data_IF_261411461950
#
_entry.id   IF_261411461950
#
_cell.length_a   1.000
_cell.length_b   1.000
_cell.length_c   1.000
_cell.angle_alpha   90.00
_cell.angle_beta   90.00
_cell.angle_gamma   90.00
#
_symmetry.space_group_name_H-M   'P 1'
#
loop_
_entity.id
_entity.type
_entity.pdbx_description
1 polymer ?
#
# COMPACT_ATOMS: atom_id res chain seq x y z
N UNK A 1 -7.73 -4.47 23.83
CA UNK A 1 -7.61 -4.83 22.72
C UNK A 1 -6.41 -6.27 22.88
N UNK A 2 -7.05 -7.34 22.07
CA UNK A 2 -6.21 -8.86 21.81
C UNK A 2 -5.09 -8.34 20.86
N UNK A 3 -3.78 -9.09 21.43
CA UNK A 3 -2.51 -8.68 19.94
C UNK A 3 -3.31 -9.26 18.95
N UNK A 4 -2.98 -8.76 17.26
CA UNK A 4 -3.26 -9.44 15.93
C UNK A 4 -3.04 -10.99 16.01
N UNK A 5 -3.49 -11.70 15.41
CA UNK A 5 -3.01 -12.91 15.09
C UNK A 5 -3.27 -12.82 13.54
N UNK A 6 -1.88 -13.21 13.00
CA UNK A 6 -1.51 -13.21 11.39
C UNK A 6 -1.44 -15.05 11.08
N UNK A 7 -1.35 -15.01 9.71
CA UNK A 7 -1.73 -16.15 9.24
C UNK A 7 -0.10 -17.02 9.33
N UNK A 8 0.07 -18.28 9.09
CA UNK A 8 1.41 -18.85 9.34
C UNK A 8 2.55 -18.07 8.58
N UNK A 9 3.52 -17.88 8.80
CA UNK A 9 4.61 -17.09 8.48
C UNK A 9 4.65 -15.91 8.57
N UNK A 10 3.95 -15.04 8.82
CA UNK A 10 3.88 -13.72 9.72
C UNK A 10 3.59 -13.76 11.23
N UNK A 11 4.87 -12.40 11.24
CA UNK A 11 5.23 -12.76 12.93
C UNK A 11 4.97 -11.26 12.94
N UNK A 12 4.09 -11.09 14.09
CA UNK A 12 3.65 -9.17 14.49
C UNK A 12 4.49 -8.85 15.49
N UNK A 13 5.08 -7.45 15.49
CA UNK A 13 5.68 -7.11 16.63
C UNK A 13 4.65 -5.38 16.52
N UNK A 14 4.54 -5.01 18.08
CA UNK A 14 3.89 -4.22 18.07
C UNK A 14 4.77 -2.85 18.51
N UNK A 15 4.67 -1.80 17.76
CA UNK A 15 5.95 -0.56 18.28
C UNK A 15 4.65 0.08 19.28
N UNK A 16 5.10 1.17 19.98
CA UNK A 16 4.40 1.99 21.28
C UNK A 16 5.06 3.75 20.76
N UNK A 17 4.61 4.38 21.19
CA UNK A 17 4.71 5.96 21.16
C UNK A 17 4.41 6.22 19.72
N UNK A 18 5.30 7.21 19.85
CA UNK A 18 5.74 7.67 18.20
C UNK A 18 6.80 6.95 16.79
N UNK A 19 7.22 5.94 17.62
CA UNK A 19 8.00 4.70 16.83
C UNK A 19 6.99 4.49 15.48
N UNK A 20 7.72 4.58 14.09
CA UNK A 20 7.56 4.36 13.06
C UNK A 20 7.36 3.26 12.68
N UNK A 21 6.40 2.36 12.13
CA UNK A 21 6.72 0.89 11.95
C UNK A 21 7.31 0.69 11.07
N UNK A 22 7.46 1.67 9.79
CA UNK A 22 7.72 1.28 8.48
C UNK A 22 9.23 1.48 8.98
N UNK A 23 9.94 2.82 9.60
CA UNK A 23 11.22 2.83 9.68
C UNK A 23 11.55 1.60 10.48
N UNK A 24 10.90 1.31 11.23
CA UNK A 24 11.84 0.23 12.39
C UNK A 24 11.74 -1.03 11.28
N UNK A 25 10.47 -1.92 10.61
CA UNK A 25 10.69 -2.61 9.42
C UNK A 25 12.23 -2.85 8.30
N UNK A 26 12.14 -1.66 8.19
CA UNK A 26 13.53 -1.37 7.07
C UNK A 26 14.89 -1.76 8.36
N UNK A 27 14.94 -1.42 8.82
CA UNK A 27 16.13 -1.97 10.41
C UNK A 27 16.18 -2.92 10.56
N UNK A 28 15.06 -3.44 10.65
CA UNK A 28 15.15 -5.02 11.19
C UNK A 28 15.29 -6.18 9.68
N UNK A 29 14.56 -5.54 8.87
CA UNK A 29 15.18 -6.10 7.48
C UNK A 29 16.77 -5.96 6.96
N UNK A 30 16.87 -5.03 7.13
CA UNK A 30 18.99 -4.41 7.15
C UNK A 30 19.63 -5.49 8.13
N UNK A 31 18.50 -5.75 9.26
CA UNK A 31 19.91 -6.85 9.65
C UNK A 31 19.31 -8.47 9.93
N UNK A 32 18.68 -8.69 8.98
CA UNK A 32 18.43 -9.65 8.21
C UNK A 32 17.01 -10.58 9.05
N UNK A 33 16.45 -9.68 9.33
CA UNK A 33 15.00 -10.73 9.88
C UNK A 33 14.07 -11.11 8.85
N UNK A 34 13.93 -12.39 9.21
CA UNK A 34 12.81 -13.30 8.17
C UNK A 34 11.73 -12.52 7.81
N UNK A 35 11.22 -13.21 6.60
CA UNK A 35 10.20 -12.52 5.32
C UNK A 35 8.82 -12.82 5.97
N UNK A 36 8.30 -12.02 6.39
CA UNK A 36 6.75 -11.82 7.13
C UNK A 36 6.39 -11.14 8.23
N UNK A 37 8.08 -10.55 8.74
CA UNK A 37 7.54 -9.57 9.95
C UNK A 37 6.98 -8.68 9.75
N UNK A 38 5.71 -8.56 10.25
CA UNK A 38 4.75 -7.31 10.44
C UNK A 38 5.19 -6.24 11.72
N UNK A 39 5.44 -4.99 11.43
CA UNK A 39 5.67 -4.50 12.51
C UNK A 39 4.54 -3.47 12.66
N UNK A 40 3.28 -2.97 13.23
CA UNK A 40 2.49 -2.42 13.73
C UNK A 40 2.51 -1.22 14.80
N UNK A 41 1.50 -0.20 14.82
CA UNK A 41 1.59 0.91 15.77
C UNK A 41 -0.37 0.95 15.56
N UNK A 42 -0.69 0.56 16.64
CA UNK A 42 -2.42 0.71 16.85
C UNK A 42 -3.01 2.02 17.79
N UNK A 43 -2.43 3.24 17.15
CA UNK A 43 -3.37 4.30 17.84
C UNK A 43 -4.41 4.29 17.80
N UNK A 44 -5.09 5.48 18.70
CA UNK A 44 -6.34 5.28 18.48
C UNK A 44 -6.94 6.26 17.06
N UNK A 45 -6.05 6.96 16.86
CA UNK A 45 -6.08 7.94 15.80
C UNK A 45 -5.97 7.06 14.28
N UNK A 46 -4.88 6.51 14.41
CA UNK A 46 -4.07 5.91 12.94
C UNK A 46 -3.98 4.35 13.34
N UNK A 47 -3.62 3.84 12.05
CA UNK A 47 -2.98 2.48 12.04
C UNK A 47 -1.95 2.22 11.22
N UNK A 48 -1.01 2.82 11.79
CA UNK A 48 0.63 2.33 10.98
C UNK A 48 0.90 0.90 10.90
N UNK A 49 1.17 0.41 10.17
CA UNK A 49 2.02 -1.08 9.53
C UNK A 49 3.00 -1.17 8.59
N UNK A 50 3.86 -1.98 8.85
CA UNK A 50 4.90 -2.09 8.22
C UNK A 50 4.94 -3.88 7.77
N UNK A 51 5.05 -4.38 6.24
CA UNK A 51 5.06 -5.83 6.67
C UNK A 51 6.96 -5.95 5.76
N UNK A 52 7.64 -7.05 6.15
CA UNK A 52 8.95 -7.25 5.31
C UNK A 52 8.81 -8.27 4.53
N UNK A 53 9.11 -8.01 3.49
CA UNK A 53 9.37 -9.11 2.18
C UNK A 53 10.88 -9.35 1.78
N UNK A 54 10.92 -11.01 1.28
CA UNK A 54 12.23 -10.96 0.89
C UNK A 54 12.52 -12.05 -0.39
N UNK A 55 11.13 -11.37 -1.33
CA UNK A 55 11.57 -12.02 -2.96
C UNK A 55 12.26 -12.41 -3.43
N UNK A 56 12.93 -13.82 -3.99
CA UNK A 56 13.75 -14.25 -5.44
C UNK A 56 13.39 -14.01 -6.48
N UNK A 57 13.38 -12.50 -6.61
CA UNK A 57 13.46 -11.98 -7.86
C UNK A 57 14.50 -10.68 -8.06
N UNK A 58 14.45 -9.95 -9.25
CA UNK A 58 15.00 -8.28 -9.39
C UNK A 58 14.00 -7.32 -9.16
N UNK A 59 14.66 -6.40 -8.35
CA UNK A 59 13.82 -5.30 -7.61
C UNK A 59 12.62 -4.99 -8.73
N UNK A 60 12.54 -4.50 -9.86
CA UNK A 60 11.40 -3.99 -10.84
C UNK A 60 10.25 -5.19 -10.72
N UNK A 61 10.52 -6.70 -10.41
CA UNK A 61 9.53 -7.64 -10.42
C UNK A 61 9.14 -7.35 -8.95
N UNK A 62 10.05 -7.34 -8.02
CA UNK A 62 9.96 -7.22 -6.80
C UNK A 62 8.60 -6.02 -6.18
N UNK A 63 8.75 -5.65 -7.22
CA UNK A 63 8.04 -4.39 -6.54
C UNK A 63 6.47 -4.33 -6.88
N UNK A 64 6.43 -5.67 -7.57
CA UNK A 64 4.97 -6.12 -7.45
C UNK A 64 4.04 -5.61 -6.17
N UNK A 65 5.04 -6.28 -5.31
CA UNK A 65 4.39 -5.98 -3.69
C UNK A 65 3.65 -5.16 -3.23
N UNK A 66 3.47 -3.39 -3.72
CA UNK A 66 3.41 -2.70 -3.83
C UNK A 66 1.44 -2.57 -4.13
N UNK A 67 1.18 -2.94 -5.62
CA UNK A 67 -0.39 -3.31 -6.00
C UNK A 67 -0.49 -4.19 -5.38
N UNK A 68 0.43 -5.64 -4.77
CA UNK A 68 -0.68 -6.64 -4.13
C UNK A 68 -0.83 -6.00 -2.91
N UNK A 69 -0.53 -5.66 -2.16
CA UNK A 69 -0.63 -4.93 -0.60
C UNK A 69 -2.03 -3.99 -0.76
N UNK A 70 -1.94 -2.83 -2.17
CA UNK A 70 -2.94 -2.35 -2.18
C UNK A 70 -4.16 -2.98 -2.53
N UNK A 71 -4.15 -3.99 -3.31
CA UNK A 71 -5.55 -4.89 -3.74
C UNK A 71 -5.37 -5.71 -2.26
N UNK A 72 -5.03 -6.47 -1.81
CA UNK A 72 -4.89 -6.81 -0.35
C UNK A 72 -5.57 -5.92 0.62
N UNK A 73 -5.14 -4.76 1.13
CA UNK A 73 -6.14 -3.47 1.79
C UNK A 73 -7.44 -3.36 1.21
N UNK A 74 -7.81 -2.90 -0.29
CA UNK A 74 -9.35 -3.09 -0.43
C UNK A 74 -10.18 -4.20 -0.57
N UNK A 75 -9.50 -5.32 -0.61
CA UNK A 75 -9.97 -6.51 -0.21
C UNK A 75 -10.76 -6.87 1.02
N UNK A 76 -9.34 -6.52 2.63
CA UNK A 76 -9.56 -6.21 3.74
C UNK A 76 -10.63 -5.40 3.94
N UNK A 77 -10.39 -4.22 3.44
CA UNK A 77 -12.07 -3.15 4.02
C UNK A 77 -13.12 -3.43 3.13
N UNK A 78 -12.94 -4.16 2.28
CA UNK A 78 -14.22 -4.27 1.66
C UNK A 78 -15.24 -5.77 2.12
N UNK A 79 -14.05 -6.59 3.07
CA UNK A 79 -14.76 -8.06 3.83
C UNK A 79 -15.30 -7.02 5.15
N UNK A 80 -15.09 -6.24 5.50
CA UNK A 80 -15.35 -5.60 7.19
C UNK A 80 -15.89 -4.21 6.82
N UNK A 81 -15.85 -3.41 5.83
CA UNK A 81 -16.38 -2.44 5.78
C UNK A 81 -18.33 -2.50 5.78
N UNK A 82 -19.06 -1.44 5.53
CA UNK A 82 -20.83 -1.06 4.81
C UNK A 82 -20.19 -1.23 3.82
N UNK A 83 -21.01 -2.33 2.61
CA UNK A 83 -20.95 -2.46 1.21
C UNK A 83 -20.91 -1.24 0.15
N UNK A 84 -21.47 -0.20 1.16
CA UNK A 84 -21.67 0.91 0.35
C UNK A 84 -20.36 1.76 0.43
N UNK A 85 -19.27 1.44 1.08
CA UNK A 85 -17.76 1.86 1.00
C UNK A 85 -16.76 1.64 -0.13
N UNK A 86 -16.68 2.21 -0.81
CA UNK A 86 -15.84 2.20 -2.11
C UNK A 86 -14.12 2.69 -1.93
N UNK A 87 -13.50 1.61 -2.02
CA UNK A 87 -11.96 2.02 -2.58
C UNK A 87 -11.25 2.37 -3.86
N UNK A 88 -10.45 3.21 -4.22
CA UNK A 88 -9.84 3.49 -5.57
C UNK A 88 -8.44 3.40 -4.77
N UNK A 89 -7.91 3.05 -5.79
CA UNK A 89 -5.98 2.73 -5.72
C UNK A 89 -5.34 3.92 -6.44
N UNK A 90 -4.52 4.92 -6.32
CA UNK A 90 -3.79 5.44 -6.53
C UNK A 90 -2.40 5.21 -7.10
N UNK A 91 -1.39 5.71 -8.41
CA UNK A 91 -0.73 4.76 -8.51
C UNK A 91 0.74 5.17 -7.85
N UNK A 92 0.52 6.31 -6.82
CA UNK A 92 1.59 6.46 -5.93
C UNK A 92 1.63 5.37 -4.45
N UNK A 93 0.49 4.81 -4.72
CA UNK A 93 0.14 4.08 -3.33
C UNK A 93 -0.65 4.89 -2.45
N UNK A 94 -1.29 6.04 -2.73
CA UNK A 94 -2.49 6.57 -2.86
C UNK A 94 -3.55 5.58 -2.26
N UNK A 95 -4.52 5.57 -1.15
CA UNK A 95 -5.85 4.85 -0.73
C UNK A 95 -7.22 5.73 -1.03
N UNK A 96 -7.95 5.70 -1.24
CA UNK A 96 -9.10 6.46 -1.51
C UNK A 96 -10.05 5.61 -0.81
N UNK A 97 -11.25 6.54 0.06
CA UNK A 97 -12.22 5.76 0.62
C UNK A 97 -13.38 6.60 0.17
N UNK A 98 -14.42 6.26 -0.93
CA UNK A 98 -15.87 7.39 -0.76
C UNK A 98 -14.89 8.32 -1.84
N UNK A 99 -13.89 8.30 -2.43
CA UNK A 99 -13.48 9.45 -3.63
C UNK A 99 -12.07 10.34 -2.99
N UNK A 100 -12.53 10.32 -1.33
CA UNK A 100 -11.48 11.13 -0.69
C UNK A 100 -10.45 10.27 -0.50
N UNK A 101 -9.21 11.11 -0.25
CA UNK A 101 -7.53 10.21 0.20
C UNK A 101 -7.46 10.14 1.64
N UNK A 102 -7.51 8.81 1.65
CA UNK A 102 -7.11 7.88 3.14
C UNK A 102 -6.45 7.48 3.54
N UNK A 103 -5.38 7.40 3.17
CA UNK A 103 -4.13 6.92 3.61
C UNK A 103 -3.17 7.02 2.79
N UNK A 104 -2.30 5.91 2.83
CA UNK A 104 -1.02 5.76 1.84
C UNK A 104 -0.15 4.67 2.11
N UNK A 105 0.19 3.76 1.12
CA UNK A 105 1.28 2.84 1.08
C UNK A 105 2.41 3.84 0.56
N UNK A 106 3.47 3.16 1.20
CA UNK A 106 4.82 3.06 0.68
C UNK A 106 5.60 1.92 0.87
N UNK A 107 6.91 2.29 -0.01
CA UNK A 107 7.84 0.86 -0.14
C UNK A 107 9.06 1.51 -0.18
N UNK A 108 9.83 0.67 0.58
CA UNK A 108 11.39 1.00 0.51
C UNK A 108 11.96 -0.83 0.27
N UNK A 109 13.18 -0.78 -0.24
CA UNK A 109 14.10 -1.77 -0.25
C UNK A 109 15.60 -2.23 -0.16
N UNK A 110 16.05 -2.89 -0.18
CA UNK A 110 17.93 -2.86 0.05
C UNK A 110 18.43 -2.43 -1.41
N UNK A 111 17.83 -2.72 -2.75
CA UNK A 111 18.48 -2.65 -3.44
C UNK A 111 17.78 -1.19 -4.37
N UNK A 112 18.49 -0.33 -5.19
CA UNK A 112 17.96 0.43 -5.93
C UNK A 112 18.12 0.23 -7.54
N UNK A 113 18.91 -0.15 -7.91
CA UNK A 113 19.15 -0.54 -9.19
C UNK A 113 17.90 -1.60 -9.78
N UNK A 114 17.15 -1.28 -10.66
CA UNK A 114 15.59 -2.50 -10.93
C UNK A 114 16.11 -3.42 -11.61
N UNK A 115 17.04 -3.47 -12.42
CA UNK A 115 18.16 -5.55 -12.82
C UNK A 115 18.76 -5.68 -11.62
N UNK A 116 19.13 -5.58 -10.28
CA UNK A 116 19.53 -6.66 -9.17
C UNK A 116 18.49 -7.04 -8.50
N UNK A 117 18.75 -8.21 -8.12
CA UNK A 117 18.45 -8.94 -6.84
C UNK A 117 18.65 -8.14 -5.77
N UNK A 118 17.34 -7.82 -4.60
CA UNK A 118 17.19 -7.59 -3.45
C UNK A 118 17.33 -8.22 -2.37
N UNK A 119 17.38 -8.15 -0.76
CA UNK A 119 17.73 -8.91 -0.17
C UNK A 119 16.14 -8.76 0.58
N UNK A 120 16.00 -7.58 0.63
CA UNK A 120 14.29 -7.30 0.97
C UNK A 120 13.87 -5.88 0.71
N UNK A 121 12.33 -6.17 0.87
CA UNK A 121 11.47 -4.92 0.06
C UNK A 121 10.25 -4.82 1.66
N UNK A 122 9.98 -3.48 1.99
CA UNK A 122 9.22 -3.01 2.81
C UNK A 122 8.19 -2.33 2.37
N UNK A 123 6.83 -2.75 2.66
CA UNK A 123 6.08 -1.99 2.39
C UNK A 123 4.94 -1.64 3.66
N UNK A 124 4.66 -0.34 3.66
CA UNK A 124 4.24 0.19 4.85
C UNK A 124 2.83 0.78 4.60
N UNK A 125 1.86 0.71 5.75
CA UNK A 125 0.43 1.25 5.26
C UNK A 125 0.69 2.57 6.83
N UNK A 126 0.07 3.39 6.20
CA UNK A 126 -0.10 4.65 6.85
C UNK A 126 -2.10 4.91 6.52
N UNK A 127 -2.74 4.60 7.56
CA UNK A 127 -3.95 5.02 7.73
C UNK A 127 -5.06 6.08 8.57
N UNK A 128 -5.06 6.61 8.35
CA UNK A 128 -6.11 7.67 9.31
C UNK A 128 -7.30 7.05 9.83
N UNK A 129 -7.19 6.92 10.98
CA UNK A 129 -8.80 6.44 11.40
C UNK A 129 -9.83 7.41 11.64
N UNK A 130 -9.11 8.47 13.05
CA UNK A 130 -10.21 9.84 13.57
C UNK A 130 -9.82 10.65 12.60
N UNK A 131 -10.38 11.96 12.42
CA UNK A 131 -9.84 13.29 12.10
C UNK A 131 -8.98 14.04 12.85
N UNK A 132 -7.86 14.42 12.62
CA UNK A 132 -7.28 15.18 13.34
C UNK A 132 -7.90 16.92 13.60
N UNK A 133 -8.19 17.44 14.72
CA UNK A 133 -8.49 18.60 15.16
C UNK A 133 -10.18 18.60 14.93
N UNK A 134 -10.30 20.16 15.37
CA UNK A 134 -11.46 20.20 15.59
C UNK A 134 -12.75 20.78 14.70
N UNK A 135 -11.79 20.71 13.05
CA UNK A 135 -12.59 21.28 12.28
C UNK A 135 -12.81 20.07 10.94
N UNK A 136 -13.88 19.38 10.45
CA UNK A 136 -13.84 18.51 9.68
C UNK A 136 -14.40 19.33 8.58
N UNK A 137 -13.70 19.16 7.43
CA UNK A 137 -13.85 19.73 5.82
C UNK A 137 -12.83 21.04 5.48
N UNK A 138 -12.13 21.27 6.66
CA UNK A 138 -10.94 21.95 6.41
C UNK A 138 -10.16 21.25 5.05
N UNK A 139 -10.06 20.24 4.86
CA UNK A 139 -9.18 19.64 3.42
C UNK A 139 -10.15 18.54 3.07
N UNK A 140 -11.20 18.82 2.25
CA UNK A 140 -12.55 19.07 1.53
C UNK A 140 -12.17 16.99 0.52
N UNK A 141 -10.69 17.37 0.07
CA UNK A 141 -10.31 16.05 -0.29
C UNK A 141 -9.26 14.97 0.23
N UNK A 142 -9.49 15.64 1.70
CA UNK A 142 -9.07 14.42 1.97
C UNK A 142 -9.80 13.66 3.52
N UNK A 143 -9.93 12.87 4.15
CA UNK A 143 -11.06 12.04 4.86
C UNK A 143 -9.94 11.09 5.78
N UNK A 144 -10.68 10.41 7.00
CA UNK A 144 -10.54 9.21 7.64
C UNK A 144 -11.31 8.12 7.52
N UNK A 145 -10.89 6.73 7.76
CA UNK A 145 -11.89 5.35 7.77
C UNK A 145 -13.06 6.14 8.34
N UNK A 146 -12.86 6.43 9.49
CA UNK A 146 -14.24 6.30 10.25
C UNK A 146 -15.44 7.44 10.02
N UNK A 147 -14.72 8.89 9.43
CA UNK A 147 -15.80 9.64 8.77
C UNK A 147 -16.47 9.40 7.55
N UNK A 148 -15.80 8.05 7.02
CA UNK A 148 -16.86 7.40 5.70
C UNK A 148 -17.41 6.28 6.36
N UNK A 149 -17.90 6.36 7.46
CA UNK A 149 -19.07 5.29 8.08
C UNK A 149 -18.60 3.83 8.48
N UNK A 150 -16.97 3.70 8.44
CA UNK A 150 -16.46 2.77 9.22
C UNK A 150 -16.01 2.89 10.60
N UNK A 151 -17.14 2.81 11.06
CA UNK A 151 -16.04 3.20 12.49
C UNK A 151 -16.45 1.77 13.50
N UNK A 152 -17.07 1.20 12.87
CA UNK A 152 -17.24 -0.61 13.43
C UNK A 152 -16.24 -1.40 13.01
N UNK A 153 -15.12 -0.89 12.05
CA UNK A 153 -14.07 -1.67 11.88
C UNK A 153 -12.75 -1.55 12.56
N UNK A 154 -12.78 -2.74 13.48
CA UNK A 154 -11.49 -2.37 14.36
C UNK A 154 -10.14 -2.85 13.73
N UNK A 155 -9.37 -1.49 14.39
CA UNK A 155 -8.28 -1.49 13.33
C UNK A 155 -7.02 -2.86 13.05
N UNK A 156 -7.29 -3.45 14.40
CA UNK A 156 -6.70 -5.11 14.75
C UNK A 156 -7.43 -5.98 13.92
N UNK A 157 -8.30 -5.57 13.78
CA UNK A 157 -9.26 -6.88 12.82
C UNK A 157 -8.42 -6.46 11.59
N UNK A 158 -8.84 -5.06 11.09
CA UNK A 158 -8.12 -4.24 9.50
C UNK A 158 -6.49 -5.17 9.12
N UNK A 159 -6.10 -4.87 10.22
CA UNK A 159 -4.76 -5.46 10.08
C UNK A 159 -4.75 -6.98 9.68
N UNK A 160 -5.15 -7.47 10.44
CA UNK A 160 -5.11 -9.24 10.09
C UNK A 160 -5.63 -9.27 8.78
N UNK A 161 -6.99 -8.92 8.82
CA UNK A 161 -7.17 -8.96 6.81
C UNK A 161 -6.49 -9.00 5.91
N UNK A 162 -5.48 -7.27 6.64
CA UNK A 162 -5.03 -7.19 5.44
C UNK A 162 -3.63 -7.79 5.07
N UNK A 163 -3.11 -8.23 6.04
CA UNK A 163 -1.87 -9.07 6.01
C UNK A 163 -2.02 -10.69 5.51
N UNK A 164 -3.80 -11.07 5.88
CA UNK A 164 -4.49 -12.02 4.99
C UNK A 164 -4.38 -12.11 3.50
N UNK A 165 -5.43 -10.97 2.94
CA UNK A 165 -5.32 -10.66 1.97
C UNK A 165 -4.10 -10.72 1.08
N UNK A 166 -3.16 -9.99 1.58
CA UNK A 166 -1.77 -9.77 0.52
C UNK A 166 -1.16 -11.29 0.91
N UNK A 167 -1.28 -12.28 1.83
CA UNK A 167 -0.24 -13.69 1.58
C UNK A 167 -1.48 -13.93 0.51
N UNK A 168 -2.71 -14.11 0.36
CA UNK A 168 -3.48 -14.31 -1.08
C UNK A 168 -3.18 -13.79 -2.24
N UNK A 169 -2.46 -12.41 -2.41
CA UNK A 169 -2.37 -11.75 -3.32
C UNK A 169 -0.85 -12.72 -3.89
N UNK A 170 -0.28 -12.75 -2.48
CA UNK A 170 1.54 -13.37 -3.34
C UNK A 170 0.97 -14.75 -3.87
N UNK A 171 0.16 -15.79 -3.17
CA UNK A 171 0.26 -16.79 -3.56
C UNK A 171 -0.31 -16.76 -5.18
N UNK A 172 -1.51 -16.13 -5.22
CA UNK A 172 -1.91 -16.29 -6.78
C UNK A 172 -1.07 -15.65 -7.57
N UNK A 173 -0.07 -14.52 -7.55
CA UNK A 173 1.35 -14.34 -7.89
C UNK A 173 1.56 -15.17 -8.17
N UNK A 174 2.42 -15.94 -6.93
CA UNK A 174 3.27 -16.89 -7.71
C UNK A 174 2.50 -18.34 -8.46
N UNK A 175 1.52 -18.25 -8.54
CA UNK A 175 0.56 -19.58 -9.04
C UNK A 175 0.58 -19.08 -10.54
N UNK A 176 -0.15 -17.99 -10.82
CA UNK A 176 -0.58 -17.58 -11.97
C UNK A 176 -0.12 -16.15 -12.54
N UNK A 177 0.80 -15.58 -11.76
CA UNK A 177 1.98 -14.31 -12.53
C UNK A 177 0.86 -13.18 -12.59
N UNK A 178 1.27 -12.56 -12.91
CA UNK A 178 1.46 -10.83 -12.56
C UNK A 178 -0.32 -10.48 -13.56
N UNK A 179 -1.04 -11.19 -14.10
CA UNK A 179 -1.87 -10.78 -14.81
C UNK A 179 -3.38 -10.55 -14.45
N UNK A 180 -3.74 -11.47 -13.31
CA UNK A 180 -4.98 -11.56 -12.75
C UNK A 180 -4.74 -10.09 -12.13
N UNK A 181 -3.80 -9.93 -10.86
CA UNK A 181 -3.68 -8.81 -10.41
C UNK A 181 -3.56 -7.46 -11.12
N UNK A 182 -3.02 -7.49 -11.91
CA UNK A 182 -3.15 -6.09 -13.45
C UNK A 182 -4.49 -6.05 -13.46
N UNK A 183 -5.33 -6.98 -13.66
CA UNK A 183 -6.90 -6.98 -14.35
C UNK A 183 -7.49 -5.80 -12.94
N UNK A 184 -7.55 -6.83 -11.18
CA UNK A 184 -8.16 -6.35 -10.21
C UNK A 184 -7.52 -4.82 -9.95
N UNK A 185 -6.02 -4.47 -9.87
CA UNK A 185 -5.71 -3.40 -10.11
C UNK A 185 -6.34 -2.06 -10.90
N UNK A 186 -6.38 -2.29 -11.67
CA UNK A 186 -6.63 -1.77 -13.02
C UNK A 186 -7.91 -1.01 -13.00
N UNK A 187 -9.09 -2.38 -12.49
CA UNK A 187 -10.51 -2.15 -11.82
C UNK A 187 -10.95 -1.16 -10.65
N UNK A 188 -9.71 -0.63 -10.02
CA UNK A 188 -9.70 0.03 -8.55
C UNK A 188 -8.94 1.22 -8.80
N UNK A 189 -8.33 1.38 -10.15
CA UNK A 189 -7.15 2.78 -10.06
C UNK A 189 -7.97 4.06 -10.16
N UNK A 190 -7.34 5.06 -9.65
CA UNK A 190 -7.94 5.98 -9.49
C UNK A 190 -7.38 6.89 -10.95
N UNK A 191 -8.55 7.98 -11.14
CA UNK A 191 -7.39 9.01 -12.12
C UNK A 191 -6.98 8.55 -14.04
N UNK A 192 -7.52 7.28 -13.97
CA UNK A 192 -6.94 7.09 -15.71
C UNK A 192 -7.91 7.72 -16.41
N UNK A 193 -7.27 8.33 -17.14
CA UNK A 193 -7.41 9.80 -18.14
C UNK A 193 -7.37 11.01 -17.77
N UNK A 194 -7.28 11.29 -16.63
CA UNK A 194 -7.29 12.40 -15.90
C UNK A 194 -5.85 13.12 -16.21
N UNK A 195 -5.63 14.53 -15.90
CA UNK A 195 -4.19 15.14 -16.00
C UNK A 195 -4.07 14.92 -14.36
N UNK A 196 -2.17 14.58 -14.50
CA UNK A 196 -1.92 14.21 -13.15
C UNK A 196 -0.60 14.89 -13.21
N UNK A 197 0.18 15.03 -12.22
CA UNK A 197 1.41 15.44 -11.83
C UNK A 197 2.23 14.15 -10.78
N UNK A 198 3.25 13.85 -11.55
CA UNK A 198 4.49 12.68 -10.68
C UNK A 198 5.97 13.36 -10.70
N UNK A 199 6.24 13.78 -9.87
CA UNK A 199 7.86 14.80 -9.63
C UNK A 199 7.26 16.19 -10.58
N UNK A 200 8.12 16.02 -11.36
CA UNK A 200 8.37 16.95 -12.23
C UNK A 200 7.61 17.35 -13.94
N UNK A 201 7.29 16.05 -14.07
CA UNK A 201 6.30 15.17 -15.27
C UNK A 201 4.58 15.79 -15.01
N UNK A 202 4.46 16.35 -15.86
CA UNK A 202 2.98 16.64 -15.97
C UNK A 202 2.28 15.96 -17.37
N UNK A 203 1.10 15.50 -17.54
CA UNK A 203 0.06 14.79 -18.50
C UNK A 203 -0.99 14.06 -17.88
N UNK A 204 -1.55 13.60 -19.14
CA UNK A 204 -2.66 12.39 -18.94
C UNK A 204 -1.96 10.99 -18.15
N UNK A 205 -2.71 10.83 -17.15
CA UNK A 205 -2.51 9.15 -16.70
C UNK A 205 -3.02 8.09 -18.01
N UNK A 206 -3.05 7.40 -18.55
CA UNK A 206 -3.26 6.52 -19.52
C UNK A 206 -3.58 5.02 -18.47
N UNK A 207 -2.67 5.05 -17.95
CA UNK A 207 -2.60 3.65 -17.13
C UNK A 207 -1.62 3.22 -16.80
N UNK A 208 -1.35 1.46 -16.43
CA UNK A 208 -0.22 0.87 -16.19
C UNK A 208 0.43 -0.19 -16.96
N UNK A 209 1.57 -0.17 -17.49
CA UNK A 209 2.30 -1.31 -18.02
C UNK A 209 2.18 -2.56 -17.58
N UNK A 210 2.55 -3.73 -18.20
CA UNK A 210 2.79 -4.92 -17.55
C UNK A 210 3.59 -4.74 -16.46
N UNK A 211 4.43 -4.03 -15.92
CA UNK A 211 4.95 -4.13 -14.49
C UNK A 211 4.56 -3.03 -13.56
N UNK A 212 3.48 -2.93 -13.70
CA UNK A 212 2.35 -1.36 -12.76
C UNK A 212 3.57 -0.28 -13.10
N UNK A 213 4.54 0.01 -14.43
CA UNK A 213 5.05 0.84 -14.41
C UNK A 213 3.38 2.53 -14.78
N UNK A 214 3.83 3.51 -14.83
CA UNK A 214 2.44 4.58 -15.22
C UNK A 214 3.21 5.18 -16.47
N UNK A 215 1.47 4.82 -17.14
CA UNK A 215 1.93 5.74 -18.60
C UNK A 215 1.41 6.92 -18.70
N UNK A 216 2.04 8.33 -18.68
CA UNK A 216 1.92 9.00 -18.62
C UNK A 216 2.24 10.26 -19.82
N UNK A 217 0.84 10.37 -20.24
CA UNK A 217 1.03 10.98 -21.61
C UNK A 217 1.28 12.85 -21.43
N UNK A 218 2.13 12.89 -21.97
CA UNK A 218 2.01 14.84 -22.38
C UNK A 218 1.65 14.97 -23.56
N UNK A 219 2.04 16.44 -24.16
CA UNK A 219 1.84 16.84 -25.76
C UNK A 219 2.91 15.94 -26.65
N UNK A 220 4.13 15.93 -26.39
CA UNK A 220 5.14 15.39 -27.16
C UNK A 220 5.12 14.16 -27.30
N UNK A 221 4.79 13.32 -25.93
CA UNK A 221 5.14 12.04 -25.84
C UNK A 221 4.34 10.93 -24.42
N UNK A 222 4.19 9.54 -24.64
CA UNK A 222 4.05 8.79 -24.05
C UNK A 222 5.26 8.28 -22.88
N UNK A 223 5.32 8.95 -21.32
CA UNK A 223 6.26 8.88 -20.75
C UNK A 223 6.42 7.05 -19.85
N UNK A 224 6.83 6.27 -19.43
CA UNK A 224 6.89 5.37 -18.72
C UNK A 224 7.79 5.69 -17.78
N UNK A 225 7.07 5.85 -15.86
CA UNK A 225 7.43 5.81 -15.56
C UNK A 225 7.62 4.64 -14.17
N UNK A 226 8.54 4.16 -14.25
CA UNK A 226 8.47 2.66 -13.37
C UNK A 226 8.39 2.92 -12.30
N UNK A 227 7.83 1.86 -11.17
CA UNK A 227 6.75 1.64 -9.69
C UNK A 227 8.41 2.16 -9.04
N UNK A 228 9.65 2.04 -9.59
CA UNK A 228 10.69 1.89 -8.84
C UNK A 228 11.13 3.11 -8.25
N UNK A 229 10.35 4.11 -8.95
CA UNK A 229 10.31 5.80 -8.83
C UNK A 229 9.34 5.92 -7.10
N UNK A 230 9.60 5.18 -6.78
CA UNK A 230 8.26 5.25 -5.41
C UNK A 230 9.41 4.74 -4.50
N UNK A 231 10.18 4.17 -4.62
CA UNK A 231 10.59 3.50 -3.18
C UNK A 231 11.15 5.15 -2.23
N UNK A 232 11.02 5.20 -1.24
CA UNK A 232 11.29 5.89 -0.23
C UNK A 232 13.03 5.61 -0.30
N UNK A 233 13.49 6.73 0.41
CA UNK A 233 15.08 6.68 1.06
C UNK A 233 14.85 6.08 2.16
N UNK A 234 15.52 5.75 3.12
CA UNK A 234 15.66 4.83 4.14
C UNK A 234 17.42 4.99 5.10
#
# INVERSE_FOLDING_TARGET
MSAPSFPPLFQGTAVEGHADPFLKACLEAARGCDSGLVVYNLATDRLLAAVVFSPDVILKEAMVMLPICAVGFQNALGALAPPEVAVHLEWDGGLRVNGASCGKLKVAASETDPEKELDWLVVGLDLPLWPEGDNPGEFPDRTTLYAEGCSDVQADALLEAWVKHTLVGINRWSDEGVQPLHTDWRGLAHSIGEETTMGARKGTFLGVDENFGMLLRNEDATHLIPLTELLEEH
#
